data_IF_723412254147
#
_entry.id   IF_723412254147
#
_cell.length_a   1.000
_cell.length_b   1.000
_cell.length_c   1.000
_cell.angle_alpha   90.00
_cell.angle_beta   90.00
_cell.angle_gamma   90.00
#
_symmetry.space_group_name_H-M   'P 1'
#
loop_
_entity.id
_entity.type
_entity.pdbx_description
1 polymer ?
#
# COMPACT_ATOMS: atom_id res chain seq x y z
N UNK A 1 -50.14 16.01 26.65
CA UNK A 1 -49.07 17.03 26.03
C UNK A 1 -47.54 16.02 25.81
N UNK A 2 -47.08 15.67 26.79
CA UNK A 2 -45.77 15.13 27.32
C UNK A 2 -45.31 14.06 26.29
N UNK A 3 -46.50 13.11 25.71
CA UNK A 3 -45.83 11.88 24.51
C UNK A 3 -45.41 12.66 23.53
N UNK A 4 -46.08 13.63 22.73
CA UNK A 4 -45.34 14.36 21.43
C UNK A 4 -44.10 14.60 21.81
N UNK A 5 -43.42 15.81 23.33
CA UNK A 5 -41.84 16.04 23.00
C UNK A 5 -41.36 15.19 23.08
N UNK A 6 -41.73 14.06 23.87
CA UNK A 6 -40.47 12.84 23.57
C UNK A 6 -40.50 12.67 22.52
N UNK A 7 -41.07 12.41 21.40
CA UNK A 7 -40.68 12.03 20.29
C UNK A 7 -39.90 12.83 19.31
N UNK A 8 -40.08 14.14 19.27
CA UNK A 8 -39.17 15.00 18.64
C UNK A 8 -37.73 15.30 19.55
N UNK A 9 -37.67 14.83 20.63
CA UNK A 9 -36.57 14.55 21.38
C UNK A 9 -35.51 13.71 20.75
N UNK A 10 -36.20 12.82 20.60
CA UNK A 10 -35.47 11.11 20.22
C UNK A 10 -35.16 11.75 18.68
N UNK A 11 -35.89 12.14 18.03
CA UNK A 11 -35.82 12.33 16.62
C UNK A 11 -34.93 13.60 15.80
N UNK A 12 -34.81 14.73 17.13
CA UNK A 12 -33.35 15.34 17.28
C UNK A 12 -32.42 14.78 17.48
N UNK A 13 -32.15 13.76 18.27
CA UNK A 13 -30.93 13.31 19.20
C UNK A 13 -30.40 12.26 18.04
N UNK A 14 -31.40 11.80 17.15
CA UNK A 14 -30.95 10.86 15.73
C UNK A 14 -30.48 11.74 14.49
N UNK A 15 -31.23 12.89 14.27
CA UNK A 15 -30.68 13.52 13.42
C UNK A 15 -29.39 13.82 13.78
N UNK A 16 -28.76 14.14 15.06
CA UNK A 16 -27.38 14.87 15.23
C UNK A 16 -26.69 13.77 15.21
N UNK A 17 -26.92 12.72 15.98
CA UNK A 17 -25.96 11.83 16.00
C UNK A 17 -25.77 11.03 14.38
N UNK A 18 -26.56 11.36 13.16
CA UNK A 18 -26.14 10.95 12.32
C UNK A 18 -25.71 12.10 11.39
N UNK A 19 -25.66 13.55 11.70
CA UNK A 19 -24.79 14.72 11.20
C UNK A 19 -23.63 14.45 12.02
N UNK A 20 -23.19 13.74 12.79
CA UNK A 20 -22.60 13.74 13.91
C UNK A 20 -21.15 12.64 13.03
N UNK A 21 -21.69 11.76 12.99
CA UNK A 21 -21.06 10.58 12.02
C UNK A 21 -20.55 10.62 10.61
N UNK A 22 -21.34 11.60 10.15
CA UNK A 22 -20.91 11.97 8.74
C UNK A 22 -20.27 12.81 8.58
N UNK A 23 -19.88 13.68 9.19
CA UNK A 23 -19.14 14.69 9.81
C UNK A 23 -17.41 14.17 9.77
N UNK A 24 -17.58 12.78 11.03
CA UNK A 24 -16.51 12.00 11.35
C UNK A 24 -16.06 11.08 10.23
N UNK A 25 -16.47 11.11 9.25
CA UNK A 25 -16.76 9.95 8.20
C UNK A 25 -15.86 11.11 6.92
N UNK A 26 -16.37 12.00 6.72
CA UNK A 26 -15.82 12.59 5.76
C UNK A 26 -14.54 13.84 6.01
N UNK A 27 -14.26 13.65 7.40
CA UNK A 27 -12.69 14.13 8.10
C UNK A 27 -12.12 12.89 7.68
N UNK A 28 -12.07 11.38 8.13
CA UNK A 28 -11.22 10.21 8.14
C UNK A 28 -10.69 10.31 6.66
N UNK A 29 -12.29 10.21 6.10
CA UNK A 29 -11.81 10.17 4.01
C UNK A 29 -10.90 11.00 3.55
N UNK A 30 -10.80 12.41 4.09
CA UNK A 30 -10.13 13.89 3.69
C UNK A 30 -9.00 13.24 4.57
N UNK A 31 -8.48 12.81 5.23
CA UNK A 31 -7.08 12.57 5.99
C UNK A 31 -6.44 11.18 5.41
N UNK A 32 -7.49 10.16 4.87
CA UNK A 32 -6.91 9.11 3.97
C UNK A 32 -6.25 9.80 2.66
N UNK A 33 -7.21 10.24 2.20
CA UNK A 33 -6.43 10.93 0.42
C UNK A 33 -5.29 11.72 0.56
N UNK A 34 -5.34 12.89 1.75
CA UNK A 34 -4.12 13.75 2.19
C UNK A 34 -2.97 12.59 2.19
N UNK A 35 -2.64 11.35 2.70
CA UNK A 35 -2.12 10.08 3.08
C UNK A 35 -1.54 9.52 1.77
N UNK A 36 -2.68 9.26 1.09
CA UNK A 36 -2.13 8.38 -0.20
C UNK A 36 -1.94 9.40 -1.34
N UNK A 37 -1.81 10.55 -1.68
CA UNK A 37 -1.58 11.64 -2.32
C UNK A 37 -0.09 11.62 -1.70
N UNK A 38 0.58 11.35 -0.79
CA UNK A 38 2.23 12.03 -0.40
C UNK A 38 2.93 10.74 -0.41
N UNK A 39 2.19 9.10 -0.58
CA UNK A 39 3.12 7.81 -0.46
C UNK A 39 2.77 6.96 -1.56
N UNK A 40 4.04 6.45 -2.35
CA UNK A 40 4.08 5.69 -3.38
C UNK A 40 4.14 4.53 -2.34
N UNK A 41 3.71 3.46 -2.02
CA UNK A 41 3.71 2.28 -1.43
C UNK A 41 4.29 1.18 -2.55
N UNK A 42 4.89 0.53 -1.75
CA UNK A 42 5.17 -0.61 -2.28
C UNK A 42 4.81 -2.69 -1.94
N UNK A 43 4.84 -3.11 -3.00
CA UNK A 43 4.38 -4.64 -2.28
C UNK A 43 5.40 -5.80 -3.49
N UNK A 44 4.99 -6.79 -2.66
CA UNK A 44 5.86 -8.14 -3.31
C UNK A 44 4.81 -9.39 -3.07
N UNK A 45 4.64 -9.78 -4.44
CA UNK A 45 3.86 -11.36 -3.82
C UNK A 45 4.55 -12.69 -4.67
N UNK A 46 4.48 -13.31 -3.63
CA UNK A 46 5.30 -14.73 -3.75
C UNK A 46 4.79 -15.44 -4.81
N UNK A 47 6.07 -16.46 -5.16
CA UNK A 47 4.88 -16.94 -6.54
C UNK A 47 4.36 -18.07 -5.74
N UNK A 48 4.41 -18.31 -4.30
CA UNK A 48 3.44 -19.28 -3.82
C UNK A 48 3.44 -19.29 -2.11
N UNK A 49 2.91 -19.76 -1.44
CA UNK A 49 3.21 -20.22 0.15
C UNK A 49 4.17 -20.90 0.48
N UNK A 50 4.71 -21.57 -0.54
CA UNK A 50 5.66 -22.03 0.58
C UNK A 50 6.69 -21.40 1.35
N UNK A 51 7.10 -22.07 2.12
CA UNK A 51 8.31 -21.40 3.27
C UNK A 51 9.86 -21.00 2.21
N UNK A 52 9.75 -21.73 1.48
CA UNK A 52 10.85 -20.84 0.47
C UNK A 52 10.77 -20.34 -0.59
N UNK A 53 9.68 -19.98 -0.91
CA UNK A 53 8.85 -18.78 -1.66
C UNK A 53 8.55 -17.79 -0.91
N UNK A 54 8.25 -17.78 0.08
CA UNK A 54 8.19 -16.32 1.49
C UNK A 54 9.42 -15.64 1.56
N UNK A 55 10.16 -16.68 1.66
CA UNK A 55 11.55 -16.49 2.35
C UNK A 55 12.18 -15.79 0.81
N UNK A 56 12.19 -16.19 -0.29
CA UNK A 56 12.74 -15.78 -1.87
C UNK A 56 11.92 -13.96 -1.62
N UNK A 57 11.07 -14.42 -1.71
CA UNK A 57 10.07 -13.08 -1.42
C UNK A 57 10.55 -12.01 -0.48
N UNK A 58 11.05 -12.47 0.37
CA UNK A 58 11.74 -11.59 1.13
C UNK A 58 13.21 -10.94 0.56
N UNK A 59 13.96 -11.70 0.41
CA UNK A 59 15.11 -11.40 -0.45
C UNK A 59 15.00 -10.12 -1.47
N UNK A 60 13.81 -10.58 -2.37
CA UNK A 60 13.54 -9.83 -3.42
C UNK A 60 13.14 -8.07 -2.59
N UNK A 61 12.58 -8.20 -1.68
CA UNK A 61 12.15 -6.85 -1.05
C UNK A 61 13.13 -6.18 -0.63
N UNK A 62 14.08 -6.67 -0.44
CA UNK A 62 15.00 -6.08 0.62
C UNK A 62 16.12 -5.64 -0.65
N UNK A 63 16.50 -6.67 -1.69
CA UNK A 63 17.29 -6.10 -2.50
C UNK A 63 16.49 -4.99 -3.55
N UNK A 64 15.42 -5.01 -4.31
CA UNK A 64 14.85 -4.00 -4.69
C UNK A 64 14.56 -2.64 -3.73
N UNK A 65 14.05 -2.82 -2.62
CA UNK A 65 14.24 -1.78 -1.25
C UNK A 65 15.39 -0.75 -1.36
N UNK A 66 16.81 -1.75 -1.11
CA UNK A 66 17.66 -0.77 -1.36
C UNK A 66 18.40 -0.24 -2.35
N UNK A 67 17.97 -1.05 -3.87
CA UNK A 67 18.04 -0.42 -4.73
C UNK A 67 17.35 0.90 -4.93
N UNK A 68 16.09 0.85 -4.72
CA UNK A 68 15.41 1.82 -4.69
C UNK A 68 15.35 3.42 -3.77
N UNK A 69 15.95 2.80 -2.48
CA UNK A 69 16.58 3.40 -1.65
C UNK A 69 17.93 4.75 -2.27
N UNK A 70 18.39 4.31 -2.92
CA UNK A 70 19.63 4.48 -3.37
C UNK A 70 19.22 6.04 -4.45
N UNK A 71 18.41 5.05 -5.06
CA UNK A 71 17.77 5.86 -6.44
C UNK A 71 16.80 6.98 -6.50
N UNK A 72 15.98 6.69 -5.01
CA UNK A 72 15.39 7.90 -4.50
C UNK A 72 15.63 8.82 -3.49
N UNK A 73 17.53 8.94 -3.34
CA UNK A 73 17.60 10.11 -2.53
C UNK A 73 18.05 11.67 -2.45
N UNK A 74 17.81 11.63 -3.97
CA UNK A 74 17.50 13.04 -4.23
C UNK A 74 15.73 13.94 -4.87
N UNK A 75 15.18 12.72 -4.32
CA UNK A 75 13.72 13.18 -4.93
C UNK A 75 12.87 13.65 -3.80
N UNK A 76 12.17 14.88 -3.88
CA UNK A 76 11.75 15.47 -3.05
C UNK A 76 9.95 15.52 -2.98
N UNK A 77 9.68 15.36 -4.21
CA UNK A 77 8.07 15.20 -3.87
C UNK A 77 7.54 13.50 -4.59
N UNK A 78 6.31 13.12 -4.42
CA UNK A 78 5.54 12.19 -5.07
C UNK A 78 5.96 11.95 -6.27
N UNK A 79 5.46 13.00 -6.97
CA UNK A 79 5.50 12.79 -8.60
C UNK A 79 6.83 12.43 -9.35
N UNK A 80 7.93 13.11 -8.65
CA UNK A 80 9.80 12.74 -8.80
C UNK A 80 9.77 11.63 -8.47
N UNK A 81 8.92 10.42 -7.79
CA UNK A 81 9.11 9.44 -7.24
C UNK A 81 8.39 8.48 -8.26
N UNK A 82 7.60 8.84 -8.32
CA UNK A 82 6.69 8.21 -9.43
C UNK A 82 7.46 7.98 -10.37
N UNK A 83 7.81 9.21 -11.46
CA UNK A 83 8.31 9.38 -12.42
C UNK A 83 9.62 8.79 -12.10
N UNK A 84 10.94 8.48 -11.37
CA UNK A 84 11.79 7.72 -11.09
C UNK A 84 11.61 6.34 -11.21
N UNK A 85 10.03 6.07 -10.54
CA UNK A 85 10.42 4.62 -10.49
C UNK A 85 9.59 3.95 -11.70
N UNK A 86 8.91 4.51 -12.40
CA UNK A 86 8.79 4.20 -13.78
C UNK A 86 9.79 4.17 -14.67
N UNK A 87 10.65 5.01 -14.98
CA UNK A 87 11.69 5.20 -15.19
C UNK A 87 12.45 3.64 -15.19
N UNK A 88 12.56 3.35 -13.88
CA UNK A 88 13.40 2.11 -13.37
C UNK A 88 12.45 0.93 -13.41
N UNK A 89 11.37 0.74 -14.78
CA UNK A 89 11.14 -0.60 -14.23
C UNK A 89 11.66 -1.74 -14.46
N UNK A 90 12.62 -1.47 -15.42
CA UNK A 90 13.28 -2.51 -16.10
C UNK A 90 14.68 -2.77 -15.23
N UNK A 91 15.14 -1.74 -14.49
CA UNK A 91 16.23 -2.18 -13.72
C UNK A 91 15.83 -2.70 -12.30
N UNK A 92 14.60 -2.32 -11.75
CA UNK A 92 13.60 -3.55 -10.63
C UNK A 92 13.92 -4.60 -11.27
N UNK A 93 13.09 -4.94 -12.21
CA UNK A 93 13.10 -6.33 -12.60
C UNK A 93 14.35 -6.86 -12.78
N UNK A 94 15.37 -6.40 -13.55
CA UNK A 94 16.76 -6.77 -13.35
C UNK A 94 17.22 -7.08 -11.99
N UNK A 95 17.13 -6.16 -10.99
CA UNK A 95 17.59 -6.36 -9.83
C UNK A 95 16.73 -7.43 -9.02
N UNK A 96 15.74 -7.55 -9.16
CA UNK A 96 14.96 -8.97 -8.88
C UNK A 96 14.88 -10.13 -9.33
N UNK A 97 15.51 -9.97 -10.48
CA UNK A 97 15.66 -11.08 -11.35
C UNK A 97 16.66 -12.12 -10.57
N UNK A 98 18.23 -11.34 -10.82
CA UNK A 98 19.34 -11.34 -10.21
C UNK A 98 19.23 -11.89 -8.91
N UNK A 99 18.62 -11.24 -7.87
CA UNK A 99 18.02 -11.89 -6.53
C UNK A 99 17.78 -13.55 -6.68
N UNK A 100 16.49 -13.53 -7.49
CA UNK A 100 15.73 -14.93 -7.45
C UNK A 100 16.68 -15.72 -8.30
N UNK A 101 17.64 -15.51 -9.00
CA UNK A 101 18.78 -16.54 -9.33
C UNK A 101 19.94 -16.47 -8.15
N UNK A 102 20.50 -15.65 -7.83
CA UNK A 102 21.59 -16.32 -6.78
C UNK A 102 20.97 -16.87 -5.60
N UNK A 103 19.42 -17.08 -5.43
CA UNK A 103 18.80 -17.91 -4.28
C UNK A 103 18.34 -19.33 -5.14
N UNK A 104 19.24 -19.32 -6.28
CA UNK A 104 18.92 -21.30 -7.00
C UNK A 104 17.49 -21.00 -7.52
N UNK A 105 16.83 -20.06 -8.05
CA UNK A 105 15.24 -20.00 -8.62
C UNK A 105 15.29 -19.66 -9.85
N UNK A 106 14.63 -19.97 -11.04
CA UNK A 106 14.19 -20.07 -11.98
C UNK A 106 12.61 -19.52 -12.48
N UNK A 107 12.38 -18.20 -11.43
CA UNK A 107 11.18 -17.55 -11.63
C UNK A 107 10.86 -16.34 -12.53
N UNK A 108 10.10 -15.96 -13.33
CA UNK A 108 9.92 -14.76 -14.07
C UNK A 108 9.47 -13.99 -12.80
N UNK A 109 9.79 -12.46 -13.08
CA UNK A 109 9.38 -11.51 -11.84
C UNK A 109 8.95 -10.50 -13.57
N UNK A 110 8.16 -9.11 -12.72
CA UNK A 110 7.47 -8.42 -13.09
C UNK A 110 7.83 -6.89 -12.35
N UNK A 111 7.79 -6.14 -12.37
CA UNK A 111 7.50 -5.06 -11.93
C UNK A 111 6.84 -3.69 -12.61
N UNK A 112 5.44 -3.36 -11.75
CA UNK A 112 4.25 -2.61 -12.45
C UNK A 112 4.33 -1.31 -11.14
N UNK A 113 3.59 -0.08 -11.70
CA UNK A 113 2.99 0.79 -10.93
C UNK A 113 1.46 0.90 -11.66
N UNK A 114 1.24 0.71 -10.04
CA UNK A 114 -0.69 -0.02 -10.24
C UNK A 114 -1.23 1.07 -9.08
N UNK A 115 -2.54 1.31 -9.50
CA UNK A 115 -3.19 1.62 -8.66
C UNK A 115 -4.22 0.87 -7.60
N UNK A 116 -3.79 0.53 -6.03
CA UNK A 116 -4.54 -0.51 -5.25
C UNK A 116 -4.31 -0.25 -4.36
N UNK A 117 -5.53 -1.17 -3.44
CA UNK A 117 -6.02 -1.16 -2.32
C UNK A 117 -5.37 -1.91 -1.34
N UNK A 118 -5.08 -1.29 -0.38
CA UNK A 118 -3.71 -1.32 0.91
C UNK A 118 -4.74 -1.90 2.31
N UNK A 119 -4.14 -3.09 3.44
CA UNK A 119 -4.69 -2.86 3.99
C UNK A 119 -3.96 -1.95 5.22
N UNK A 120 -4.98 -1.85 6.19
CA UNK A 120 -4.26 -0.80 7.34
C UNK A 120 -2.62 -1.07 7.89
N UNK A 121 -1.92 -0.70 7.90
CA UNK A 121 -0.09 -0.82 8.29
C UNK A 121 0.25 -0.12 9.31
N UNK A 122 1.07 -0.73 10.25
CA UNK A 122 1.67 0.00 11.37
C UNK A 122 3.02 -0.03 11.33
N UNK A 123 3.80 0.86 11.32
CA UNK A 123 5.15 1.18 11.43
C UNK A 123 5.92 1.86 12.80
N UNK A 124 5.98 1.04 13.76
CA UNK A 124 6.40 1.97 14.98
C UNK A 124 5.46 2.73 15.50
N UNK A 125 5.17 3.90 15.34
CA UNK A 125 4.58 4.78 15.67
C UNK A 125 3.29 5.71 15.02
N UNK A 126 3.81 5.43 13.67
CA UNK A 126 3.28 5.74 11.93
C UNK A 126 2.15 4.31 11.93
N UNK A 127 0.79 4.73 11.14
CA UNK A 127 -0.20 4.43 10.86
C UNK A 127 -0.91 4.77 9.75
N UNK A 128 -0.51 3.89 8.50
CA UNK A 128 -0.82 4.23 7.40
C UNK A 128 -2.30 3.80 7.12
N UNK A 129 -3.49 4.16 7.06
CA UNK A 129 -4.90 3.96 6.67
C UNK A 129 -5.27 2.74 5.93
N UNK A 130 -5.85 1.77 5.75
CA UNK A 130 -6.08 0.97 4.28
C UNK A 130 -7.14 2.30 3.38
N UNK A 131 -6.70 1.91 2.25
CA UNK A 131 -6.83 2.87 1.14
C UNK A 131 -6.41 2.70 -0.15
N UNK A 132 -6.53 3.09 -1.23
CA UNK A 132 -5.90 2.44 -2.79
C UNK A 132 -4.91 3.68 -1.78
N UNK A 133 -3.89 3.38 -3.01
CA UNK A 133 -2.73 3.93 -3.03
C UNK A 133 -2.15 3.72 -4.62
N UNK A 134 -1.49 4.82 -4.99
CA UNK A 134 -0.24 4.18 -6.24
C UNK A 134 0.75 3.34 -5.38
N UNK A 135 1.34 2.22 -6.20
CA UNK A 135 2.31 1.31 -5.74
C UNK A 135 3.09 1.25 -6.55
N UNK A 136 4.52 0.53 -6.45
CA UNK A 136 5.24 -0.62 -7.18
C UNK A 136 4.83 -1.83 -6.78
N UNK A 137 4.47 -2.73 -7.40
CA UNK A 137 4.49 -3.88 -7.67
C UNK A 137 5.45 -5.04 -8.37
N UNK A 138 5.57 -5.73 -7.30
CA UNK A 138 6.41 -7.11 -7.63
C UNK A 138 5.78 -8.18 -7.75
N UNK A 139 5.67 -8.93 -8.80
CA UNK A 139 5.33 -10.25 -8.79
C UNK A 139 6.33 -11.65 -9.40
N UNK A 140 6.41 -12.42 -8.16
CA UNK A 140 7.60 -13.79 -8.58
C UNK A 140 7.00 -14.25 -9.07
N UNK A 141 7.15 -15.09 -10.18
CA UNK A 141 6.67 -16.55 -10.88
C UNK A 141 4.92 -16.26 -11.13
N UNK A 142 4.20 -17.07 -10.50
CA UNK A 142 3.02 -16.97 -10.72
C UNK A 142 2.27 -15.93 -9.55
N UNK A 143 3.02 -15.54 -8.53
CA UNK A 143 2.20 -14.34 -7.68
C UNK A 143 0.85 -15.21 -6.72
N UNK A 144 1.15 -16.48 -6.62
CA UNK A 144 0.01 -17.34 -5.75
C UNK A 144 0.10 -17.35 -4.19
N UNK A 145 0.97 -16.41 -3.66
CA UNK A 145 1.80 -16.36 -2.52
C UNK A 145 1.04 -14.92 -1.63
N UNK A 146 0.99 -15.70 -0.75
CA UNK A 146 1.49 -14.48 0.83
C UNK A 146 1.73 -12.98 0.01
N UNK A 147 0.83 -11.98 -0.06
CA UNK A 147 1.66 -10.46 -0.31
C UNK A 147 2.64 -10.03 0.57
N UNK A 148 3.48 -9.34 0.67
CA UNK A 148 4.43 -8.39 1.70
C UNK A 148 3.36 -6.83 1.68
N UNK A 149 3.35 -5.92 2.19
CA UNK A 149 3.04 -4.76 2.49
C UNK A 149 3.92 -4.19 2.76
N UNK A 150 4.45 -2.44 2.05
CA UNK A 150 5.02 -1.63 2.34
C UNK A 150 4.01 -0.45 2.73
#
# INVERSE_FOLDING_TARGET
MARKWIGYIGVGSLMCAALGCGILYTRQARLQQAISDKVLRFHVLANSDSEADQNLKLAVRDAVGSFMQEKLTAVENLEECEMVVRQSLGEIEEAAAETIAENGYDYDVTAELEHTSFPVKNYGSYTFPAGDYEALRIVIGEGNGHNWWC
#
